data_IF_679316321075
#
_entry.id   IF_679316321075
#
_cell.length_a   1.000
_cell.length_b   1.000
_cell.length_c   1.000
_cell.angle_alpha   90.00
_cell.angle_beta   90.00
_cell.angle_gamma   90.00
#
_symmetry.space_group_name_H-M   'P 1'
#
loop_
_entity.id
_entity.type
_entity.pdbx_description
1 polymer ?
#
# COMPACT_ATOMS: atom_id res chain seq x y z
N UNK A 1 35.38 -30.56 24.64
CA UNK A 1 34.66 -29.47 24.71
C UNK A 1 34.99 -28.82 23.93
N UNK A 2 35.81 -28.66 22.96
CA UNK A 2 35.39 -28.44 21.46
C UNK A 2 34.40 -28.39 20.21
N UNK A 3 34.23 -29.65 20.10
CA UNK A 3 33.29 -30.35 19.32
C UNK A 3 31.66 -29.61 19.73
N UNK A 4 31.23 -29.55 21.36
CA UNK A 4 30.15 -28.96 20.98
C UNK A 4 29.64 -27.42 20.65
N UNK A 5 30.93 -26.58 21.03
CA UNK A 5 31.21 -25.28 20.45
C UNK A 5 30.92 -25.50 19.31
N UNK A 6 31.48 -25.88 18.23
CA UNK A 6 31.50 -25.98 16.84
C UNK A 6 30.20 -26.46 16.52
N UNK A 7 29.62 -26.71 16.99
CA UNK A 7 27.95 -27.82 16.73
C UNK A 7 27.29 -26.64 16.97
N UNK A 8 27.37 -25.64 18.01
CA UNK A 8 26.56 -24.31 18.34
C UNK A 8 26.38 -23.96 17.47
N UNK A 9 27.84 -23.21 17.20
CA UNK A 9 28.10 -22.08 16.03
C UNK A 9 27.43 -22.72 14.74
N UNK A 10 27.87 -23.61 14.09
CA UNK A 10 26.70 -24.40 12.92
C UNK A 10 25.67 -24.27 13.02
N UNK A 11 24.68 -24.65 14.12
CA UNK A 11 23.17 -24.99 14.52
C UNK A 11 22.76 -23.69 14.57
N UNK A 12 23.87 -22.31 14.97
CA UNK A 12 22.89 -21.12 15.26
C UNK A 12 23.02 -20.51 13.64
N UNK A 13 24.04 -20.70 13.27
CA UNK A 13 24.64 -19.93 11.34
C UNK A 13 23.36 -20.63 10.76
N UNK A 14 22.52 -21.50 11.11
CA UNK A 14 21.67 -22.45 10.38
C UNK A 14 20.17 -21.25 10.25
N UNK A 15 20.02 -21.26 11.88
CA UNK A 15 18.68 -20.51 12.45
C UNK A 15 18.22 -19.24 11.88
N UNK A 16 20.05 -18.74 11.50
CA UNK A 16 19.55 -16.73 10.84
C UNK A 16 19.70 -17.52 9.03
N UNK A 17 19.77 -18.33 9.23
CA UNK A 17 19.05 -18.70 7.23
C UNK A 17 17.69 -19.27 7.40
N UNK A 18 16.74 -18.94 8.38
CA UNK A 18 15.62 -19.23 8.32
C UNK A 18 14.47 -17.89 8.14
N UNK A 19 14.77 -16.66 7.44
CA UNK A 19 13.93 -16.38 6.53
C UNK A 19 13.54 -16.90 5.08
N UNK A 20 13.77 -18.05 4.88
CA UNK A 20 13.54 -19.38 3.77
C UNK A 20 12.50 -19.16 3.59
N UNK A 21 11.28 -18.53 4.15
CA UNK A 21 9.92 -19.03 3.75
C UNK A 21 9.09 -18.03 2.88
N UNK A 22 8.82 -17.99 1.18
CA UNK A 22 8.37 -18.09 0.32
C UNK A 22 7.39 -16.73 0.89
N UNK A 23 7.51 -15.49 0.26
CA UNK A 23 6.07 -14.69 0.98
C UNK A 23 4.95 -15.18 0.85
N UNK A 24 4.18 -15.69 1.54
CA UNK A 24 2.92 -15.53 1.34
C UNK A 24 1.75 -14.64 0.55
N UNK A 25 1.02 -15.37 -0.09
CA UNK A 25 0.03 -14.21 -1.02
C UNK A 25 0.03 -12.78 -0.32
N UNK A 26 -0.68 -12.58 0.91
CA UNK A 26 -0.90 -11.74 1.56
C UNK A 26 0.46 -11.25 2.49
N UNK A 27 1.83 -11.63 2.78
CA UNK A 27 2.70 -10.93 3.49
C UNK A 27 3.04 -10.00 2.19
N UNK A 28 3.28 -10.90 0.72
CA UNK A 28 3.68 -10.16 -0.70
C UNK A 28 2.49 -8.98 -1.05
N UNK A 29 1.71 -8.52 -0.73
CA UNK A 29 0.48 -8.22 -1.06
C UNK A 29 0.82 -6.51 -0.13
N UNK A 30 0.77 -6.79 1.07
CA UNK A 30 1.29 -5.79 2.46
C UNK A 30 2.46 -5.20 1.94
N UNK A 31 3.97 -5.76 1.74
CA UNK A 31 5.18 -5.48 1.28
C UNK A 31 4.70 -4.61 0.16
N UNK A 32 4.47 -4.99 -1.19
CA UNK A 32 3.93 -4.13 -2.15
C UNK A 32 3.45 -3.15 -1.93
N UNK A 33 2.17 -2.98 -1.25
CA UNK A 33 1.69 -2.10 -1.09
C UNK A 33 2.02 -1.16 0.18
N UNK A 34 3.11 -1.34 1.15
CA UNK A 34 4.64 -0.49 1.56
C UNK A 34 5.37 0.15 0.54
N UNK A 35 5.44 -0.54 -0.32
CA UNK A 35 7.01 -0.13 -1.40
C UNK A 35 5.99 0.71 -1.72
N UNK A 36 4.87 1.07 -2.79
CA UNK A 36 3.94 1.71 -3.42
C UNK A 36 4.28 3.19 -2.75
N UNK A 37 3.48 2.81 -1.32
CA UNK A 37 3.50 4.12 -0.51
C UNK A 37 4.65 4.84 -0.48
N UNK A 38 5.87 3.90 0.04
CA UNK A 38 7.20 4.86 -0.15
C UNK A 38 7.84 5.58 -1.58
N UNK A 39 7.24 4.77 -2.51
CA UNK A 39 7.39 5.45 -3.53
C UNK A 39 6.33 6.63 -4.16
N UNK A 40 5.31 6.35 -3.97
CA UNK A 40 3.97 7.82 -3.96
C UNK A 40 5.06 8.90 -3.46
N UNK A 41 5.45 8.59 -1.83
CA UNK A 41 6.08 9.71 -1.07
C UNK A 41 7.21 10.55 -1.69
N UNK A 42 7.99 9.38 -1.95
CA UNK A 42 9.33 9.76 -2.92
C UNK A 42 8.82 10.37 -4.22
N UNK A 43 7.69 10.51 -4.89
CA UNK A 43 7.38 11.20 -6.35
C UNK A 43 7.06 12.61 -5.66
N UNK A 44 5.95 12.53 -5.06
CA UNK A 44 5.58 14.09 -4.38
C UNK A 44 6.95 14.72 -3.46
N UNK A 45 7.23 14.10 -2.90
CA UNK A 45 8.13 14.89 -2.07
C UNK A 45 9.60 15.59 -3.50
N UNK A 46 10.16 15.08 -4.22
CA UNK A 46 11.44 15.23 -4.79
C UNK A 46 10.74 16.05 -5.98
N UNK A 47 11.83 17.20 -6.08
CA UNK A 47 11.66 18.46 -6.93
C UNK A 47 11.49 17.94 -8.40
N UNK A 48 12.18 16.70 -9.05
CA UNK A 48 12.21 15.89 -10.80
C UNK A 48 10.98 15.44 -10.95
N UNK A 49 10.09 14.79 -9.71
CA UNK A 49 9.01 14.14 -9.98
C UNK A 49 7.67 15.34 -9.57
N UNK A 50 7.66 15.74 -8.40
CA UNK A 50 6.91 16.88 -7.96
C UNK A 50 5.48 17.36 -8.67
N UNK A 51 6.30 18.19 -9.88
CA UNK A 51 5.10 18.77 -10.87
C UNK A 51 4.57 17.40 -11.67
N UNK A 52 4.69 16.33 -11.18
CA UNK A 52 3.98 14.87 -12.28
C UNK A 52 3.02 14.64 -11.27
N UNK A 53 3.30 15.03 -9.95
CA UNK A 53 2.60 14.31 -9.01
C UNK A 53 1.56 15.14 -8.81
N UNK A 54 1.17 16.61 -9.21
CA UNK A 54 0.03 17.44 -8.82
C UNK A 54 -0.87 17.22 -9.30
N UNK A 55 -1.18 16.09 -10.15
CA UNK A 55 -2.79 15.20 -10.52
C UNK A 55 -2.63 13.90 -10.05
N UNK A 56 -1.71 13.16 -9.39
CA UNK A 56 -1.95 12.35 -9.08
C UNK A 56 -2.47 12.41 -7.54
N UNK A 57 -3.82 11.73 -7.48
CA UNK A 57 -4.90 11.61 -5.97
C UNK A 57 -3.62 11.45 -4.71
N UNK A 58 -4.35 12.07 -3.89
CA UNK A 58 -3.51 11.43 -2.58
C UNK A 58 -4.22 9.91 -2.18
N UNK A 59 -3.29 8.87 -1.75
CA UNK A 59 -3.79 7.67 -1.58
C UNK A 59 -3.34 6.75 -0.77
N UNK A 60 -3.57 6.15 0.59
CA UNK A 60 -3.11 5.48 1.60
C UNK A 60 -3.39 4.06 1.59
N UNK A 61 -3.03 3.39 0.85
CA UNK A 61 -3.02 2.08 0.36
C UNK A 61 -3.23 0.74 1.71
N UNK A 62 -4.48 0.19 2.00
CA UNK A 62 -4.73 -0.71 3.16
C UNK A 62 -4.99 -1.81 2.42
N UNK A 63 -4.67 -2.93 2.48
CA UNK A 63 -4.77 -4.41 2.13
C UNK A 63 -6.29 -5.30 2.79
N UNK A 64 -6.53 -4.41 3.93
CA UNK A 64 -7.70 -4.73 4.69
C UNK A 64 -8.74 -4.15 4.65
N UNK A 65 -9.04 -3.02 3.54
CA UNK A 65 -10.10 -2.47 3.44
C UNK A 65 -10.26 -2.96 2.37
N UNK A 66 -11.87 -2.93 2.57
CA UNK A 66 -12.81 -3.82 1.30
C UNK A 66 -12.53 -2.87 -0.68
N UNK A 67 -12.39 -1.91 0.16
CA UNK A 67 -12.89 -1.00 -1.09
C UNK A 67 -10.82 -0.88 -1.98
N UNK A 68 -9.67 -1.42 -1.85
CA UNK A 68 -8.57 -1.35 -2.05
C UNK A 68 -8.31 -1.29 -3.46
N UNK A 69 -9.52 -2.30 -3.93
CA UNK A 69 -9.58 -2.98 -5.05
C UNK A 69 -9.83 -1.56 -6.29
N UNK A 70 -11.03 -1.04 -6.03
CA UNK A 70 -11.69 -0.02 -6.73
C UNK A 70 -11.06 1.23 -6.61
N UNK A 71 -10.18 1.20 -5.65
CA UNK A 71 -9.54 2.47 -5.24
C UNK A 71 -8.26 2.54 -6.30
N UNK A 72 -7.53 1.26 -6.32
CA UNK A 72 -6.46 0.81 -6.90
C UNK A 72 -6.86 1.25 -8.10
N UNK A 73 -7.76 0.56 -9.10
CA UNK A 73 -7.93 0.46 -10.35
C UNK A 73 -8.35 2.18 -10.97
N UNK A 74 -9.28 2.90 -9.97
CA UNK A 74 -8.89 4.51 -10.45
C UNK A 74 -7.68 5.45 -10.30
N UNK A 75 -6.90 4.73 -9.51
CA UNK A 75 -5.26 5.31 -9.08
C UNK A 75 -4.63 5.03 -10.84
N UNK A 76 -4.81 3.69 -10.79
CA UNK A 76 -4.06 3.31 -12.14
C UNK A 76 -4.47 4.03 -13.39
N UNK A 77 -6.05 4.16 -13.31
CA UNK A 77 -6.74 4.60 -14.40
C UNK A 77 -5.93 6.09 -14.90
N UNK A 78 -5.62 7.07 -13.84
CA UNK A 78 -4.78 8.03 -13.44
C UNK A 78 -3.67 8.24 -13.63
N UNK A 79 -2.72 7.21 -13.43
CA UNK A 79 -1.56 7.11 -13.67
C UNK A 79 -1.09 6.62 -15.02
N UNK A 80 -1.73 5.96 -16.28
CA UNK A 80 -1.79 5.61 -17.10
C UNK A 80 -1.92 6.57 -17.90
N UNK A 81 -3.31 7.43 -17.88
CA UNK A 81 -3.59 8.34 -18.53
C UNK A 81 -3.35 10.05 -18.18
N UNK A 82 -2.17 10.04 -17.41
CA UNK A 82 -0.86 10.86 -17.08
C UNK A 82 -1.11 11.91 -18.30
N UNK A 83 -1.29 13.66 -18.63
CA UNK A 83 -2.12 14.56 -19.85
C UNK A 83 -0.69 14.28 -20.38
N UNK A 84 0.40 14.68 -19.35
CA UNK A 84 2.28 14.99 -19.74
C UNK A 84 2.59 13.90 -20.23
N UNK A 85 2.74 13.73 -21.38
CA UNK A 85 3.76 13.07 -21.87
C UNK A 85 5.36 12.17 -20.74
N UNK A 86 5.96 13.37 -20.41
CA UNK A 86 7.46 13.43 -20.27
C UNK A 86 6.93 12.67 -18.79
N UNK A 87 5.79 13.31 -18.04
CA UNK A 87 5.75 12.50 -16.93
C UNK A 87 5.24 10.78 -16.80
N UNK A 88 4.71 10.57 -17.99
CA UNK A 88 4.72 8.95 -18.19
C UNK A 88 5.61 8.39 -18.40
N UNK A 89 6.89 8.92 -19.13
CA UNK A 89 8.05 8.15 -19.07
C UNK A 89 9.28 8.31 -18.08
N UNK A 90 9.23 9.21 -17.21
CA UNK A 90 9.73 9.40 -16.11
C UNK A 90 10.23 7.92 -15.17
N UNK A 91 11.08 7.40 -14.97
CA UNK A 91 11.26 5.97 -14.06
C UNK A 91 10.69 6.20 -13.36
N UNK A 92 10.53 6.94 -12.21
CA UNK A 92 9.89 6.68 -10.77
C UNK A 92 8.05 6.79 -11.69
N UNK A 93 7.69 7.37 -12.58
CA UNK A 93 6.16 7.30 -12.78
C UNK A 93 6.09 5.57 -13.61
N UNK A 94 6.73 4.95 -14.01
CA UNK A 94 7.49 3.93 -14.62
C UNK A 94 7.04 2.79 -13.99
N UNK A 95 8.00 3.28 -12.77
CA UNK A 95 7.93 1.73 -11.87
C UNK A 95 6.91 1.96 -11.08
N UNK A 96 6.03 3.28 -10.30
CA UNK A 96 4.54 2.86 -9.94
C UNK A 96 3.88 2.39 -10.68
N UNK A 97 3.75 2.70 -12.26
CA UNK A 97 2.66 2.04 -12.43
C UNK A 97 2.70 0.41 -12.42
N UNK A 98 4.12 0.32 -12.86
CA UNK A 98 4.24 -1.09 -12.59
C UNK A 98 4.10 -1.91 -11.59
N UNK A 99 4.41 -1.19 -10.26
CA UNK A 99 4.03 -2.22 -9.47
C UNK A 99 2.44 -1.86 -8.98
N UNK A 100 2.02 -0.79 -8.91
CA UNK A 100 0.25 -0.81 -8.71
C UNK A 100 -0.17 -1.87 -9.81
N UNK A 101 -0.04 -2.15 -11.16
CA UNK A 101 -0.54 -3.33 -11.54
C UNK A 101 -0.19 -4.11 -11.33
N UNK A 102 1.19 -4.83 -10.61
CA UNK A 102 1.73 -6.08 -10.09
C UNK A 102 0.73 -5.99 -8.52
N UNK A 103 -0.08 -5.27 -8.24
CA UNK A 103 -0.36 -4.80 -7.00
C UNK A 103 -1.81 -5.33 -6.81
N UNK A 104 -2.63 -4.48 -8.05
CA UNK A 104 -4.23 -4.77 -7.97
C UNK A 104 -4.34 -6.17 -8.98
N UNK A 105 -3.23 -6.72 -9.79
CA UNK A 105 -3.30 -8.11 -10.00
C UNK A 105 -2.75 -9.56 -9.48
N UNK A 106 -2.33 -8.87 -7.62
CA UNK A 106 -2.57 -9.93 -6.92
C UNK A 106 -3.17 -9.61 -5.96
N UNK A 107 -3.69 -8.65 -5.66
CA UNK A 107 -5.29 -8.44 -4.90
C UNK A 107 -6.47 -9.39 -5.50
N UNK A 108 -6.35 -8.89 -6.63
CA UNK A 108 -7.65 -9.16 -7.79
C UNK A 108 -7.38 -11.11 -8.19
N UNK A 109 -6.65 -11.71 -8.23
CA UNK A 109 -6.25 -12.77 -9.10
C UNK A 109 -5.42 -13.89 -8.28
N UNK A 110 -4.69 -13.41 -7.70
CA UNK A 110 -3.95 -14.15 -6.90
C UNK A 110 -4.01 -14.71 -5.61
N UNK A 111 -4.77 -13.16 -4.73
CA UNK A 111 -4.80 -13.15 -3.02
C UNK A 111 -6.78 -12.99 -2.74
N UNK A 112 -7.04 -13.24 -3.78
CA UNK A 112 -8.90 -12.67 -4.33
C UNK A 112 -9.51 -13.84 -2.86
N UNK A 113 -8.88 -14.72 -2.60
CA UNK A 113 -9.69 -15.38 -1.28
C UNK A 113 -9.21 -15.54 0.16
N UNK A 114 -7.37 -15.22 -0.17
CA UNK A 114 -6.62 -14.88 1.19
C UNK A 114 -6.55 -13.33 1.90
N UNK A 115 -6.89 -12.20 1.38
CA UNK A 115 -7.30 -11.44 1.68
C UNK A 115 -8.49 -11.24 2.58
N UNK A 116 -8.14 -11.01 4.39
CA UNK A 116 -9.40 -10.47 5.11
C UNK A 116 -9.16 -9.31 5.45
N UNK A 117 -10.76 -8.92 4.80
CA UNK A 117 -11.20 -7.01 5.05
C UNK A 117 -11.56 -6.66 6.32
N UNK A 118 -11.21 -6.00 7.56
CA UNK A 118 -11.43 -5.73 8.40
C UNK A 118 -12.48 -4.06 8.60
N UNK A 119 -12.47 -3.56 7.39
CA UNK A 119 -12.97 -2.30 7.25
C UNK A 119 -13.27 -1.88 5.90
N UNK A 120 -14.46 -1.56 5.63
CA UNK A 120 -15.27 -0.86 4.47
C UNK A 120 -15.22 1.06 4.35
N UNK A 121 -14.31 1.41 5.12
CA UNK A 121 -14.18 2.78 5.18
C UNK A 121 -13.78 3.30 3.86
N UNK A 122 -13.81 3.61 2.84
CA UNK A 122 -13.26 3.74 1.26
C UNK A 122 -12.52 5.69 2.15
N UNK A 123 -12.89 6.08 2.35
CA UNK A 123 -12.62 7.49 2.64
C UNK A 123 -11.46 7.64 3.26
N UNK A 124 -11.15 6.36 4.07
CA UNK A 124 -9.85 6.35 4.65
C UNK A 124 -8.67 6.22 3.62
N UNK A 125 -9.35 5.38 2.39
CA UNK A 125 -7.84 5.33 1.54
C UNK A 125 -7.99 6.61 0.63
N UNK A 126 -8.93 7.47 0.80
CA UNK A 126 -8.78 8.81 0.16
C UNK A 126 -7.89 9.47 1.03
N UNK A 127 -8.26 9.71 1.90
CA UNK A 127 -7.96 10.84 2.94
C UNK A 127 -6.75 10.63 4.15
N UNK A 128 -6.29 8.95 4.41
CA UNK A 128 -5.27 8.63 5.62
C UNK A 128 -6.19 8.73 6.47
N UNK A 129 -7.75 8.61 6.62
CA UNK A 129 -7.94 8.90 8.18
C UNK A 129 -8.92 7.79 8.35
N UNK A 130 -9.18 7.40 9.25
CA UNK A 130 -10.45 5.93 9.57
C UNK A 130 -11.17 6.95 10.53
N UNK A 131 -12.52 5.95 10.10
CA UNK A 131 -13.85 6.53 10.79
C UNK A 131 -14.02 5.78 12.14
N UNK A 132 -14.57 6.15 12.99
CA UNK A 132 -15.51 7.11 13.23
C UNK A 132 -14.33 8.40 13.66
N UNK A 133 -15.24 9.63 13.53
CA UNK A 133 -14.76 10.93 13.38
C UNK A 133 -15.89 11.55 14.25
N UNK A 134 -15.63 10.81 15.74
CA UNK A 134 -15.88 11.33 17.07
C UNK A 134 -16.60 12.94 16.86
N UNK A 135 -15.21 13.96 16.67
CA UNK A 135 -15.56 15.17 16.30
C UNK A 135 -16.97 16.16 15.60
N UNK A 136 -17.33 15.60 14.76
CA UNK A 136 -18.54 16.04 14.05
C UNK A 136 -19.77 15.41 14.13
N UNK A 137 -19.88 14.43 14.38
CA UNK A 137 -21.18 13.61 15.02
C UNK A 137 -21.85 14.31 16.14
N UNK A 138 -20.96 15.08 17.42
CA UNK A 138 -21.43 15.56 18.38
C UNK A 138 -22.27 16.63 18.56
N UNK A 139 -22.27 17.19 17.45
CA UNK A 139 -23.00 18.57 17.17
C UNK A 139 -24.11 18.68 16.84
N UNK A 140 -25.37 17.62 16.18
CA UNK A 140 -26.44 17.66 15.73
C UNK A 140 -27.50 17.08 16.63
N UNK A 141 -27.14 16.65 17.50
CA UNK A 141 -28.14 15.24 18.32
C UNK A 141 -28.76 16.88 20.15
N UNK A 142 -28.65 18.12 19.87
CA UNK A 142 -28.70 19.12 20.90
C UNK A 142 -29.65 20.45 20.85
N UNK A 143 -30.70 20.40 19.63
CA UNK A 143 -30.90 21.41 18.91
C UNK A 143 -32.21 21.17 18.54
N UNK A 144 -33.24 20.03 19.10
CA UNK A 144 -34.46 20.02 18.95
C UNK A 144 -35.76 20.06 20.49
N UNK A 145 -35.99 21.07 21.32
CA UNK A 145 -36.62 20.82 22.40
C UNK A 145 -37.37 23.00 21.92
N UNK A 146 -38.53 22.88 21.70
CA UNK A 146 -39.16 23.89 21.95
C UNK A 146 -40.27 24.05 22.58
#
# INVERSE_FOLDING_TARGET
>A
MKLGLAALLCLSSLVWLSECTPPTCYSRALDLSKEIMTLLDKIHTSHRTKTCAEILPTIFLDVHNSCITTKLRDFLYVVLNHPNQYCREKPRMVLLKRKIQNLYSIITRICYRDLVFFTDDCQAIDTGNTSPYYAEDRLQLLQEDR
#
